data_IF_647383548335
#
_entry.id   IF_647383548335
#
_cell.length_a   1.000
_cell.length_b   1.000
_cell.length_c   1.000
_cell.angle_alpha   90.00
_cell.angle_beta   90.00
_cell.angle_gamma   90.00
#
_symmetry.space_group_name_H-M   'P 1'
#
loop_
_entity.id
_entity.type
_entity.pdbx_description
1 polymer ?
#
# COMPACT_ATOMS: atom_id res chain seq x y z
N UNK A 1 18.98 -2.94 -16.67
CA UNK A 1 18.57 -2.41 -15.08
C UNK A 1 19.35 -1.84 -14.45
N UNK A 2 19.18 -0.85 -14.28
CA UNK A 2 20.22 -0.54 -13.34
C UNK A 2 19.73 -0.76 -11.69
N UNK A 3 20.77 -0.84 -10.91
CA UNK A 3 19.95 -1.10 -9.41
C UNK A 3 19.21 0.39 -9.16
N UNK A 4 19.46 1.54 -9.90
CA UNK A 4 18.80 2.96 -9.56
C UNK A 4 17.34 2.52 -9.95
N UNK A 5 17.28 2.07 -11.12
CA UNK A 5 15.99 1.78 -11.77
C UNK A 5 14.94 1.03 -10.75
N UNK A 6 15.58 0.09 -10.01
CA UNK A 6 14.59 -0.91 -9.25
C UNK A 6 14.73 0.49 -7.77
N UNK A 7 15.15 1.13 -7.74
CA UNK A 7 15.21 2.04 -6.73
C UNK A 7 13.59 3.36 -6.50
N UNK A 8 13.58 3.59 -8.34
CA UNK A 8 12.27 3.99 -8.53
C UNK A 8 11.26 3.31 -8.74
N UNK A 9 11.17 2.32 -8.85
CA UNK A 9 10.16 1.18 -8.50
C UNK A 9 9.11 0.49 -7.67
N UNK A 10 10.12 1.34 -6.78
CA UNK A 10 9.34 0.59 -5.17
C UNK A 10 8.95 1.26 -4.63
N UNK A 11 8.47 2.70 -4.37
CA UNK A 11 7.55 3.48 -4.31
C UNK A 11 6.30 3.54 -4.88
N UNK A 12 6.62 3.31 -6.45
CA UNK A 12 5.44 2.74 -7.36
C UNK A 12 4.55 1.83 -7.10
N UNK A 13 5.51 0.39 -6.43
CA UNK A 13 4.81 -0.89 -7.04
C UNK A 13 4.19 -0.34 -4.98
N UNK A 14 4.78 0.43 -4.09
CA UNK A 14 4.10 0.65 -2.84
C UNK A 14 3.01 1.26 -2.98
N UNK A 15 2.89 2.51 -3.88
CA UNK A 15 1.63 2.47 -4.03
C UNK A 15 0.55 2.13 -4.64
N UNK A 16 1.09 1.11 -5.57
CA UNK A 16 0.15 -0.46 -6.57
C UNK A 16 -0.84 -0.82 -5.02
N UNK A 17 -0.01 -1.13 -4.34
CA UNK A 17 -0.27 -2.24 -3.23
C UNK A 17 -1.45 -1.07 -2.38
N UNK A 18 -1.03 -0.06 -2.15
CA UNK A 18 -1.67 0.64 -1.06
C UNK A 18 -3.04 0.70 -1.59
N UNK A 19 -3.37 1.39 -3.19
CA UNK A 19 -4.64 1.27 -3.90
C UNK A 19 -5.29 -0.04 -3.95
N UNK A 20 -4.95 -1.17 -3.91
CA UNK A 20 -5.89 -2.32 -3.83
C UNK A 20 -6.25 -2.43 -2.86
N UNK A 21 -5.11 -2.72 -1.72
CA UNK A 21 -5.41 -2.56 -0.30
C UNK A 21 -6.37 -1.69 0.08
N UNK A 22 -6.65 -0.64 -0.38
CA UNK A 22 -7.52 0.47 0.08
C UNK A 22 -8.99 0.13 -0.37
N UNK A 23 -9.28 -0.41 -1.93
CA UNK A 23 -10.40 -1.05 -2.80
C UNK A 23 -10.85 -2.03 -1.94
N UNK A 24 -9.78 -3.15 -1.77
CA UNK A 24 -10.35 -4.41 -0.88
C UNK A 24 -10.86 -3.79 0.48
N UNK A 25 -10.05 -3.13 1.09
CA UNK A 25 -11.02 -2.75 2.57
C UNK A 25 -12.51 -2.23 2.14
N UNK A 26 -12.92 -1.15 1.40
CA UNK A 26 -14.02 -0.70 0.85
C UNK A 26 -14.85 -1.61 0.49
N UNK A 27 -14.37 -2.59 0.16
CA UNK A 27 -15.21 -3.65 -0.91
C UNK A 27 -15.87 -4.25 0.16
N UNK A 28 -14.49 -5.14 0.99
CA UNK A 28 -15.25 -5.93 2.53
C UNK A 28 -15.78 -5.13 3.77
N UNK A 29 -15.48 -3.62 3.60
CA UNK A 29 -16.74 -3.00 4.24
C UNK A 29 -18.11 -2.53 3.77
N UNK A 30 -18.59 -2.80 2.27
CA UNK A 30 -19.58 -2.73 2.28
C UNK A 30 -20.21 -3.92 1.78
N UNK A 31 -19.67 -5.62 1.32
CA UNK A 31 -20.32 -6.82 1.20
C UNK A 31 -20.90 -6.74 3.12
N UNK A 32 -19.70 -6.72 3.72
CA UNK A 32 -19.85 -7.39 5.37
C UNK A 32 -20.34 -9.15 5.50
N UNK A 33 -19.69 -9.32 4.49
CA UNK A 33 -19.59 -10.85 4.69
C UNK A 33 -18.76 -11.65 5.61
N UNK A 34 -18.64 -12.89 6.17
CA UNK A 34 -18.30 -13.44 6.97
C UNK A 34 -17.05 -12.55 7.39
N UNK A 35 -16.81 -12.61 8.72
CA UNK A 35 -15.39 -11.91 9.58
C UNK A 35 -14.89 -10.58 8.69
N UNK A 36 -16.09 -9.77 8.07
CA UNK A 36 -15.47 -8.79 7.24
C UNK A 36 -14.67 -7.64 8.68
N UNK A 37 -15.19 -7.62 9.61
CA UNK A 37 -14.13 -6.85 10.83
C UNK A 37 -12.73 -7.25 10.47
N UNK A 38 -12.71 -8.13 11.17
CA UNK A 38 -11.37 -8.68 11.11
C UNK A 38 -10.51 -8.36 9.52
N UNK A 39 -11.12 -8.77 8.39
CA UNK A 39 -10.65 -8.68 6.89
C UNK A 39 -10.65 -7.40 6.87
N UNK A 40 -11.67 -6.24 7.23
CA UNK A 40 -10.88 -4.78 7.06
C UNK A 40 -10.10 -4.11 7.98
N UNK A 41 -9.53 -4.69 9.12
CA UNK A 41 -8.56 -3.98 9.29
C UNK A 41 -7.37 -4.50 8.90
N UNK A 42 -6.92 -5.42 8.53
CA UNK A 42 -5.86 -6.53 8.06
C UNK A 42 -5.61 -5.28 6.54
N UNK A 43 -6.65 -5.54 5.78
CA UNK A 43 -6.61 -4.48 4.54
C UNK A 43 -6.38 -2.62 4.76
N UNK A 44 -7.51 -2.09 6.28
CA UNK A 44 -6.55 -0.97 6.76
C UNK A 44 -5.23 -0.92 7.20
N UNK A 45 -4.63 -1.91 8.13
CA UNK A 45 -3.38 -2.14 8.38
C UNK A 45 -2.67 -2.31 7.29
N UNK A 46 -2.39 -3.02 5.95
CA UNK A 46 -1.52 -2.73 5.02
C UNK A 46 -1.52 -1.26 4.50
N UNK A 47 -2.94 -0.92 4.56
CA UNK A 47 -2.59 0.70 3.75
C UNK A 47 -2.18 1.10 4.48
N UNK A 48 -2.21 1.44 5.79
CA UNK A 48 -1.63 2.20 6.27
C UNK A 48 0.27 2.16 6.49
N UNK A 49 0.79 0.33 6.61
CA UNK A 49 1.94 0.24 6.64
C UNK A 49 2.54 0.76 5.19
N UNK A 50 1.69 0.82 4.07
CA UNK A 50 2.37 1.56 2.83
C UNK A 50 2.42 2.52 2.76
N UNK A 51 1.45 3.25 3.02
CA UNK A 51 0.99 4.79 2.86
C UNK A 51 2.74 5.58 4.06
N UNK A 52 3.10 4.86 4.86
CA UNK A 52 4.09 5.39 6.19
C UNK A 52 5.09 4.89 5.48
N UNK A 53 5.23 3.49 4.86
CA UNK A 53 6.46 3.36 4.11
C UNK A 53 6.89 4.42 2.70
N UNK A 54 6.07 4.98 2.06
CA UNK A 54 6.09 5.88 1.04
C UNK A 54 6.05 6.77 1.68
N UNK A 55 5.77 7.66 2.65
CA UNK A 55 5.92 9.15 3.23
C UNK A 55 7.17 8.79 3.54
N UNK A 56 7.74 8.12 4.43
CA UNK A 56 9.45 8.06 4.84
C UNK A 56 10.05 7.40 3.88
N UNK A 57 9.94 7.08 2.42
CA UNK A 57 10.89 6.68 1.64
C UNK A 57 11.76 7.80 1.26
N UNK A 58 13.06 7.19 0.96
CA UNK A 58 14.02 8.24 1.00
C UNK A 58 14.25 8.21 -0.35
N UNK A 59 13.38 9.10 -0.91
CA UNK A 59 13.28 9.72 -2.49
C UNK A 59 14.74 10.23 -2.44
N UNK A 60 15.53 9.75 -3.22
CA UNK A 60 17.01 10.08 -2.89
C UNK A 60 17.53 11.35 -4.13
N UNK A 61 17.26 12.21 -3.57
CA UNK A 61 17.70 13.55 -4.45
C UNK A 61 19.00 13.18 -5.44
N UNK A 62 19.49 12.69 -5.92
CA UNK A 62 20.42 12.95 -6.71
C UNK A 62 20.55 14.06 -8.14
N UNK A 63 20.45 15.03 -7.08
CA UNK A 63 20.92 16.76 -7.87
C UNK A 63 22.23 17.00 -7.71
#
# INVERSE_FOLDING_TARGET
MSETDFGALIPVFLLVVMVLAGERFRHTWRLRSEKWVAKAWIYGLLVVITFFSLAFYPFTSNY
#
